data_IF_164887895080
#
_entry.id   IF_164887895080
#
_cell.length_a   1.000
_cell.length_b   1.000
_cell.length_c   1.000
_cell.angle_alpha   90.00
_cell.angle_beta   90.00
_cell.angle_gamma   90.00
#
_symmetry.space_group_name_H-M   'P 1'
#
loop_
_entity.id
_entity.type
_entity.pdbx_description
1 polymer ?
#
# COMPACT_ATOMS: atom_id res chain seq x y z
N UNK A 1 28.66 8.85 -36.94
CA UNK A 1 27.02 8.79 -37.71
C UNK A 1 26.60 8.11 -36.06
N UNK A 2 26.26 8.98 -35.27
CA UNK A 2 25.00 8.38 -33.58
C UNK A 2 24.11 8.80 -34.42
N UNK A 3 23.22 7.56 -34.03
CA UNK A 3 21.62 7.53 -33.82
C UNK A 3 21.71 7.56 -32.26
N UNK A 4 21.11 8.60 -32.22
CA UNK A 4 20.22 9.06 -30.83
C UNK A 4 18.98 8.42 -31.02
N UNK A 5 18.52 6.89 -30.18
CA UNK A 5 17.40 6.49 -30.41
C UNK A 5 17.06 6.70 -28.89
N UNK A 6 16.06 7.95 -29.23
CA UNK A 6 15.11 8.42 -28.00
C UNK A 6 14.33 6.90 -27.76
N UNK A 7 14.43 6.34 -26.55
CA UNK A 7 13.88 5.60 -25.59
C UNK A 7 12.52 6.06 -25.20
N UNK A 8 11.66 5.72 -26.50
CA UNK A 8 10.42 5.54 -25.94
C UNK A 8 9.34 5.27 -25.24
N UNK A 9 10.20 4.15 -24.28
CA UNK A 9 9.56 4.00 -22.77
C UNK A 9 9.86 5.39 -22.03
N UNK A 10 10.88 6.01 -21.91
CA UNK A 10 10.71 6.92 -20.75
C UNK A 10 9.65 8.19 -20.85
N UNK A 11 9.25 8.36 -22.55
CA UNK A 11 8.48 9.54 -22.52
C UNK A 11 7.10 8.25 -22.05
N UNK A 12 6.30 7.27 -22.16
CA UNK A 12 5.23 6.77 -21.60
C UNK A 12 5.24 7.23 -19.92
N UNK A 13 6.57 6.93 -19.58
CA UNK A 13 6.53 6.36 -17.91
C UNK A 13 6.18 8.05 -17.71
N UNK A 14 6.64 9.28 -18.55
CA UNK A 14 6.69 10.54 -17.76
C UNK A 14 5.18 10.65 -18.17
N UNK A 15 4.44 10.57 -19.21
CA UNK A 15 3.13 10.44 -19.65
C UNK A 15 1.92 10.10 -18.22
N UNK A 16 2.46 8.63 -18.15
CA UNK A 16 1.72 8.40 -17.03
C UNK A 16 1.91 8.95 -15.73
N UNK A 17 3.14 9.52 -15.45
CA UNK A 17 3.38 9.97 -13.80
C UNK A 17 2.64 11.47 -14.15
N UNK A 18 2.52 12.31 -15.12
CA UNK A 18 2.02 13.65 -15.81
C UNK A 18 0.45 13.34 -15.05
N UNK A 19 -0.07 12.05 -15.78
CA UNK A 19 -1.25 12.02 -15.62
C UNK A 19 -2.16 11.61 -13.87
N UNK A 20 -1.09 11.06 -13.59
CA UNK A 20 -1.33 10.58 -12.00
C UNK A 20 -1.32 12.02 -11.44
N UNK A 21 -0.21 13.17 -11.33
CA UNK A 21 -0.20 14.13 -11.02
C UNK A 21 -0.95 15.36 -11.36
N UNK A 22 -1.65 15.34 -12.69
CA UNK A 22 -2.98 15.89 -12.92
C UNK A 22 -4.40 15.51 -12.18
N UNK A 23 -4.49 14.29 -12.20
CA UNK A 23 -5.38 13.54 -11.46
C UNK A 23 -5.48 13.71 -9.69
N UNK A 24 -4.60 13.56 -9.46
CA UNK A 24 -4.29 14.20 -8.05
C UNK A 24 -4.72 15.41 -7.56
N UNK A 25 -4.02 16.89 -8.67
CA UNK A 25 -4.46 17.90 -8.40
C UNK A 25 -6.06 18.60 -8.64
N UNK A 26 -6.45 17.65 -9.32
CA UNK A 26 -7.98 17.71 -9.92
C UNK A 26 -8.56 16.88 -8.49
N UNK A 27 -8.58 16.08 -8.20
CA UNK A 27 -9.17 15.71 -6.89
C UNK A 27 -9.13 16.22 -5.62
N UNK A 28 -8.35 16.71 -5.26
CA UNK A 28 -7.73 17.30 -4.03
C UNK A 28 -8.32 18.93 -4.79
N UNK A 29 -8.46 19.71 -5.92
CA UNK A 29 -8.97 20.45 -6.14
C UNK A 29 -10.43 20.76 -5.95
N UNK A 30 -11.26 19.29 -6.57
CA UNK A 30 -12.87 19.09 -6.49
C UNK A 30 -13.62 18.78 -5.00
N UNK A 31 -12.66 18.03 -4.57
CA UNK A 31 -13.16 17.96 -2.99
C UNK A 31 -13.33 18.56 -1.75
N UNK A 32 -11.90 19.86 -2.13
CA UNK A 32 -12.36 20.91 -1.27
C UNK A 32 -13.60 21.61 -1.90
N UNK A 33 -14.00 21.75 -2.67
CA UNK A 33 -15.05 22.51 -3.19
C UNK A 33 -16.86 22.22 -2.87
N UNK A 34 -17.30 21.04 -2.02
CA UNK A 34 -18.56 20.37 -2.14
C UNK A 34 -18.66 19.65 -0.49
N UNK A 35 -18.75 19.67 0.58
CA UNK A 35 -19.34 19.03 1.55
C UNK A 35 -20.48 18.18 1.63
N UNK A 36 -21.38 18.72 1.16
CA UNK A 36 -22.50 18.50 1.45
C UNK A 36 -23.81 17.36 -0.41
N UNK A 37 -23.71 16.67 -0.50
CA UNK A 37 -24.78 15.74 -0.85
C UNK A 37 -24.76 14.36 -0.85
N UNK A 38 -25.00 13.36 0.67
CA UNK A 38 -25.61 12.28 0.64
C UNK A 38 -26.69 12.14 -0.04
N UNK A 39 -26.69 10.59 -1.08
CA UNK A 39 -28.04 9.87 -1.49
C UNK A 39 -27.96 9.99 -2.86
N UNK A 40 -27.87 9.08 -3.78
CA UNK A 40 -28.94 8.06 -3.98
C UNK A 40 -28.20 6.40 -4.82
N UNK A 41 -28.15 5.95 -4.65
CA UNK A 41 -28.20 4.65 -5.35
C UNK A 41 -28.77 4.66 -6.48
N UNK A 42 -27.75 4.37 -7.65
CA UNK A 42 -27.87 3.78 -8.56
C UNK A 42 -26.96 3.29 -9.17
N UNK A 43 -27.09 1.84 -9.19
CA UNK A 43 -25.74 0.87 -10.04
C UNK A 43 -25.49 1.19 -11.64
N UNK A 44 -24.67 2.49 -10.95
CA UNK A 44 -23.82 2.74 -12.50
C UNK A 44 -22.61 2.45 -11.76
N UNK A 45 -21.27 1.92 -12.32
CA UNK A 45 -19.60 1.68 -12.11
C UNK A 45 -19.37 3.15 -12.38
N UNK A 46 -19.19 4.31 -11.91
CA UNK A 46 -19.24 5.34 -12.30
C UNK A 46 -18.19 5.20 -13.24
N UNK A 47 -18.03 5.47 -14.60
CA UNK A 47 -17.16 5.59 -15.87
C UNK A 47 -16.32 6.49 -16.00
N UNK A 48 -15.18 6.55 -14.59
CA UNK A 48 -14.44 7.47 -14.50
C UNK A 48 -13.13 6.88 -14.04
N UNK A 49 -11.83 6.64 -14.84
CA UNK A 49 -10.63 6.59 -14.97
C UNK A 49 -9.78 5.61 -15.14
N UNK A 50 -9.76 5.05 -16.98
CA UNK A 50 -8.33 4.33 -17.33
C UNK A 50 -7.74 3.47 -16.79
N UNK A 51 -6.90 2.79 -17.34
CA UNK A 51 -5.84 1.82 -16.53
C UNK A 51 -5.89 1.67 -15.18
N UNK A 52 -5.93 2.97 -14.42
CA UNK A 52 -5.54 3.07 -13.08
C UNK A 52 -6.41 2.59 -12.36
N UNK A 53 -7.98 2.57 -12.97
CA UNK A 53 -9.23 1.97 -11.98
C UNK A 53 -9.01 0.52 -12.13
N UNK A 54 -8.67 0.05 -13.47
CA UNK A 54 -8.62 -1.20 -13.34
C UNK A 54 -7.44 -2.07 -13.38
N UNK A 55 -6.43 -1.43 -12.36
CA UNK A 55 -5.71 -1.67 -12.08
C UNK A 55 -5.92 -2.23 -10.33
N UNK A 56 -6.24 -0.71 -9.51
CA UNK A 56 -6.38 -0.92 -8.43
C UNK A 56 -8.27 -1.87 -7.86
N UNK A 57 -9.03 -2.29 -9.18
CA UNK A 57 -9.46 -3.19 -9.18
C UNK A 57 -9.04 -4.63 -9.14
N UNK A 58 -8.22 -4.87 -9.35
CA UNK A 58 -7.57 -6.30 -9.42
C UNK A 58 -6.73 -6.48 -8.33
N UNK A 59 -6.49 -5.44 -7.77
CA UNK A 59 -5.56 -5.24 -6.58
C UNK A 59 -6.58 -5.47 -5.47
N UNK A 60 -7.74 -4.68 -5.17
CA UNK A 60 -8.82 -5.36 -4.08
C UNK A 60 -9.13 -6.87 -4.69
N UNK A 61 -9.48 -7.24 -5.96
CA UNK A 61 -9.58 -8.77 -6.43
C UNK A 61 -8.84 -9.83 -4.85
N UNK A 62 -7.41 -9.53 -5.06
CA UNK A 62 -6.63 -10.08 -3.88
C UNK A 62 -5.67 -9.53 -3.04
N UNK A 63 -6.42 -8.58 -2.38
CA UNK A 63 -6.01 -8.06 -1.35
C UNK A 63 -6.08 -8.30 -0.01
N UNK A 64 -6.54 -9.73 -0.18
CA UNK A 64 -6.36 -10.59 1.35
C UNK A 64 -5.34 -11.72 1.40
N UNK A 65 -4.35 -11.36 0.09
CA UNK A 65 -3.57 -12.16 -0.08
C UNK A 65 -2.05 -11.44 0.69
N UNK A 66 -2.70 -9.99 0.91
CA UNK A 66 -1.07 -9.01 1.10
C UNK A 66 -1.33 -9.05 2.87
N UNK A 67 -1.86 -10.30 3.62
CA UNK A 67 -1.68 -10.16 4.83
C UNK A 67 -0.47 -10.51 5.23
N UNK A 68 0.30 -9.40 6.28
CA UNK A 68 1.53 -9.88 7.38
C UNK A 68 2.89 -9.24 5.58
N UNK A 69 2.31 -8.30 4.97
CA UNK A 69 3.43 -7.77 4.59
C UNK A 69 3.08 -6.27 4.66
N UNK A 70 2.19 -5.60 5.03
CA UNK A 70 1.90 -4.21 5.71
C UNK A 70 2.31 -3.66 6.24
N UNK A 71 2.97 -4.40 7.35
CA UNK A 71 3.94 -3.66 8.89
C UNK A 71 5.76 -3.84 7.85
N UNK A 72 6.05 -4.38 7.09
CA UNK A 72 7.01 -4.81 6.60
C UNK A 72 7.34 -3.59 5.50
N UNK A 73 5.85 -3.54 4.67
CA UNK A 73 5.86 -2.31 3.28
C UNK A 73 5.88 -0.92 4.23
N UNK A 74 5.74 -0.99 5.09
CA UNK A 74 5.66 0.70 6.00
C UNK A 74 7.04 0.97 7.07
N UNK A 75 7.49 -0.11 7.18
CA UNK A 75 8.78 -0.57 8.18
C UNK A 75 9.93 0.56 6.81
N UNK A 76 10.01 -0.10 5.69
CA UNK A 76 10.54 -0.17 4.46
C UNK A 76 10.29 1.40 3.93
N UNK A 77 8.66 2.15 3.67
CA UNK A 77 8.78 3.45 3.72
C UNK A 77 9.38 4.28 4.27
N UNK A 78 9.24 3.86 5.77
CA UNK A 78 9.84 4.78 6.66
C UNK A 78 11.39 4.78 7.19
N UNK A 79 11.96 3.55 7.37
CA UNK A 79 13.76 3.48 7.45
C UNK A 79 13.78 2.16 6.34
N UNK A 80 14.12 1.80 5.62
CA UNK A 80 14.68 1.29 4.79
C UNK A 80 15.45 0.05 5.04
N UNK A 81 15.41 -0.68 5.38
CA UNK A 81 16.51 -2.19 5.49
C UNK A 81 16.60 -3.09 4.26
N UNK A 82 17.81 -2.88 3.29
CA UNK A 82 17.60 -3.49 2.09
C UNK A 82 17.23 -4.98 2.13
N UNK A 83 17.86 -5.65 2.95
CA UNK A 83 17.15 -7.39 2.93
C UNK A 83 16.31 -7.51 3.45
N UNK A 84 15.57 -7.04 4.23
CA UNK A 84 13.82 -6.81 4.58
C UNK A 84 13.28 -6.34 3.62
N UNK A 85 13.70 -5.43 2.44
CA UNK A 85 12.86 -4.65 1.47
C UNK A 85 12.98 -5.87 0.75
N UNK A 86 14.40 -6.60 -0.02
CA UNK A 86 14.11 -7.41 -0.97
C UNK A 86 13.45 -8.76 -0.67
N UNK A 87 13.10 -9.40 0.26
CA UNK A 87 12.61 -10.21 1.22
C UNK A 87 11.05 -10.24 1.37
N UNK A 88 10.65 -8.93 0.94
CA UNK A 88 9.08 -8.21 1.65
C UNK A 88 8.83 -8.13 -0.59
N UNK A 89 9.88 -7.64 -0.95
CA UNK A 89 9.37 -7.68 -2.36
C UNK A 89 9.34 -8.96 -3.16
N UNK A 90 10.41 -9.96 -2.91
CA UNK A 90 10.33 -11.27 -3.50
C UNK A 90 9.16 -12.15 -3.09
N UNK A 91 8.43 -11.71 -1.63
CA UNK A 91 6.72 -12.39 -1.11
C UNK A 91 6.09 -11.52 -1.93
N UNK A 92 5.90 -10.40 -2.12
CA UNK A 92 4.93 -9.60 -3.37
C UNK A 92 4.63 -9.67 -4.13
N UNK A 93 6.00 -10.27 -4.93
CA UNK A 93 6.10 -10.88 -6.43
C UNK A 93 5.42 -12.31 -6.39
N UNK A 94 5.42 -13.17 -5.48
CA UNK A 94 5.41 -14.41 -5.63
C UNK A 94 3.25 -14.18 -5.57
N UNK A 95 3.24 -13.37 -4.76
CA UNK A 95 1.72 -13.02 -4.58
C UNK A 95 0.85 -12.85 -6.10
N UNK A 96 1.59 -11.74 -6.48
CA UNK A 96 1.50 -11.09 -8.02
C UNK A 96 0.97 -12.62 -8.92
N UNK A 97 2.28 -13.38 -8.86
CA UNK A 97 2.50 -14.19 -9.66
C UNK A 97 1.41 -15.19 -9.85
N UNK A 98 1.19 -16.01 -8.35
CA UNK A 98 0.20 -16.90 -7.79
C UNK A 98 -1.31 -16.53 -8.16
N UNK A 99 -1.43 -14.83 -7.56
CA UNK A 99 -3.26 -14.94 -7.62
C UNK A 99 -3.12 -14.07 -8.04
N UNK A 100 -2.54 -12.61 -8.99
CA UNK A 100 -2.91 -11.59 -9.92
C UNK A 100 -3.28 -12.41 -11.25
N UNK A 101 -4.41 -11.63 -11.89
CA UNK A 101 -4.79 -11.82 -13.32
C UNK A 101 -3.02 -11.14 -14.30
N UNK A 102 -3.78 -11.58 -15.20
CA UNK A 102 -2.17 -11.70 -16.26
C UNK A 102 -1.67 -9.66 -16.75
N UNK A 103 -2.55 -9.01 -16.23
CA UNK A 103 -2.76 -7.54 -16.32
C UNK A 103 -1.89 -7.15 -15.21
N UNK A 104 -2.22 -7.81 -13.67
CA UNK A 104 -1.49 -7.20 -12.43
C UNK A 104 -0.49 -8.03 -12.63
N UNK A 105 0.16 -9.17 -12.98
CA UNK A 105 0.86 -9.61 -13.09
C UNK A 105 1.95 -8.55 -14.36
N UNK A 106 1.46 -8.11 -15.32
CA UNK A 106 2.16 -7.67 -15.86
C UNK A 106 2.54 -6.30 -15.68
N UNK A 107 1.31 -5.48 -15.44
CA UNK A 107 1.86 -4.47 -14.37
C UNK A 107 2.99 -4.13 -13.08
N UNK A 108 2.93 -5.26 -12.37
CA UNK A 108 4.25 -5.71 -11.36
C UNK A 108 5.18 -5.91 -12.35
N UNK A 109 5.43 -6.77 -13.52
CA UNK A 109 6.64 -6.81 -13.88
C UNK A 109 7.58 -5.19 -13.89
N UNK A 110 6.41 -4.38 -15.05
CA UNK A 110 6.48 -3.18 -15.11
C UNK A 110 6.83 -2.44 -13.85
N UNK A 111 6.62 -2.35 -12.99
CA UNK A 111 6.43 -2.19 -11.25
C UNK A 111 7.86 -2.41 -10.93
N UNK A 112 8.52 -3.53 -10.89
CA UNK A 112 9.20 -4.25 -10.51
C UNK A 112 10.51 -4.44 -11.04
N UNK A 113 10.54 -3.94 -12.30
CA UNK A 113 11.90 -4.29 -12.82
C UNK A 113 13.14 -3.62 -12.48
N UNK A 114 13.91 -4.23 -13.03
CA UNK A 114 15.23 -4.02 -12.46
C UNK A 114 15.68 -4.12 -10.79
N UNK A 115 14.31 -5.03 -10.14
CA UNK A 115 14.21 -4.95 -8.82
C UNK A 115 15.60 -5.30 -8.03
N UNK A 116 16.80 -6.03 -8.70
CA UNK A 116 18.02 -6.19 -8.23
C UNK A 116 18.73 -5.52 -7.71
N UNK A 117 18.48 -4.14 -8.89
CA UNK A 117 19.94 -3.67 -8.91
C UNK A 117 18.96 -2.17 -8.02
N UNK A 118 17.98 -2.02 -7.43
CA UNK A 118 17.50 -0.67 -6.97
C UNK A 118 18.25 -0.57 -5.70
N UNK A 119 18.62 0.62 -5.20
CA UNK A 119 19.12 1.25 -3.68
C UNK A 119 17.80 1.18 -3.15
N UNK A 120 18.49 1.48 -1.49
CA UNK A 120 17.25 1.74 -0.78
C UNK A 120 16.34 2.76 -0.69
N UNK A 121 16.74 3.60 -1.10
CA UNK A 121 15.88 5.08 -1.92
C UNK A 121 14.72 4.58 -2.71
N UNK A 122 15.31 3.70 -3.88
CA UNK A 122 13.92 3.08 -4.60
C UNK A 122 13.19 2.46 -3.85
N UNK A 123 13.86 1.12 -2.80
CA UNK A 123 13.18 0.77 -2.67
C UNK A 123 11.70 0.96 -1.65
N UNK A 124 11.94 2.14 -1.10
CA UNK A 124 11.40 3.00 -0.01
C UNK A 124 10.17 3.65 -1.07
N UNK A 125 10.26 4.13 -1.75
CA UNK A 125 10.02 4.93 -3.11
C UNK A 125 8.32 3.62 -3.60
N UNK A 126 9.04 2.50 -3.89
CA UNK A 126 8.67 1.86 -4.31
C UNK A 126 7.40 1.10 -3.05
N UNK A 127 7.98 0.71 -2.01
CA UNK A 127 7.13 0.31 -0.82
C UNK A 127 5.84 1.77 -0.50
N UNK A 128 6.27 2.42 -0.72
CA UNK A 128 5.36 4.27 0.15
C UNK A 128 4.28 4.19 -1.44
N UNK A 129 4.89 3.51 -2.66
CA UNK A 129 3.56 3.71 -3.63
C UNK A 129 2.79 2.17 -3.73
N UNK A 130 3.10 1.42 -3.36
CA UNK A 130 2.32 0.08 -3.16
C UNK A 130 1.77 0.28 -2.08
N UNK A 131 2.30 0.74 -0.65
CA UNK A 131 1.14 1.19 0.64
C UNK A 131 0.25 1.94 0.19
N UNK A 132 0.73 3.24 -0.78
CA UNK A 132 -1.04 4.09 -1.06
C UNK A 132 -2.07 3.35 -2.19
N UNK A 133 -1.71 2.47 -3.18
CA UNK A 133 -2.46 1.16 -3.74
C UNK A 133 -3.47 0.36 -2.76
N UNK A 134 -2.53 0.23 -1.99
CA UNK A 134 -3.44 -0.83 -0.89
C UNK A 134 -4.31 -0.05 -0.11
N UNK A 135 -4.01 1.07 0.38
CA UNK A 135 -4.92 1.91 1.33
C UNK A 135 -6.07 2.58 0.31
N UNK A 136 -5.67 2.91 -0.94
CA UNK A 136 -6.72 3.34 -1.90
C UNK A 136 -7.84 1.63 -2.32
N UNK A 137 -7.12 0.52 -1.95
CA UNK A 137 -7.98 -0.64 -2.08
C UNK A 137 -8.67 -0.72 -0.21
N UNK A 138 -8.90 0.04 0.37
CA UNK A 138 -9.20 0.40 1.79
C UNK A 138 -8.36 -0.11 2.90
N UNK A 139 -7.54 -0.59 2.85
CA UNK A 139 -6.70 -1.13 3.93
C UNK A 139 -5.89 -0.25 4.42
N UNK A 140 -6.35 0.60 5.78
CA UNK A 140 -5.55 1.29 7.14
C UNK A 140 -5.24 1.07 7.94
N UNK A 141 -4.15 1.90 8.35
CA UNK A 141 -3.70 1.66 9.90
C UNK A 141 -4.00 2.30 10.90
N UNK A 142 -4.43 1.62 11.92
CA UNK A 142 -4.39 2.24 12.99
C UNK A 142 -3.42 3.60 13.73
N UNK A 143 -3.62 4.36 14.15
CA UNK A 143 -2.89 5.51 14.37
C UNK A 143 -2.67 6.00 15.63
N UNK A 144 -3.25 4.83 16.51
CA UNK A 144 -2.50 4.58 18.38
C UNK A 144 -1.32 4.61 18.43
N UNK A 145 -0.40 5.32 18.95
CA UNK A 145 0.92 5.10 19.31
C UNK A 145 1.10 4.49 20.87
N UNK A 146 0.37 4.91 22.00
CA UNK A 146 0.48 4.60 23.33
C UNK A 146 -0.95 4.35 23.33
N UNK A 147 -0.94 2.96 24.54
CA UNK A 147 -2.38 2.50 25.03
C UNK A 147 -1.85 1.65 26.09
N UNK A 148 -3.19 1.66 27.17
CA UNK A 148 -3.05 0.87 28.27
C UNK A 148 -3.44 -0.75 27.89
N UNK A 149 -2.73 -1.10 27.85
CA UNK A 149 -3.05 -3.08 27.59
C UNK A 149 -4.52 -3.63 28.13
N UNK A 150 -5.50 -4.06 27.66
CA UNK A 150 -6.54 -4.41 28.10
C UNK A 150 -6.60 -5.70 27.80
N UNK A 151 -7.99 -6.68 27.68
CA UNK A 151 -8.45 -7.88 27.24
C UNK A 151 -8.56 -7.65 25.84
N UNK A 152 -8.69 -6.85 25.07
CA UNK A 152 -9.27 -6.63 23.61
C UNK A 152 -8.10 -6.81 23.40
N UNK A 153 -6.99 -5.89 23.47
CA UNK A 153 -5.89 -5.55 22.88
C UNK A 153 -4.70 -7.27 21.96
N UNK A 154 -5.12 -8.15 22.64
CA UNK A 154 -4.28 -9.11 21.58
C UNK A 154 -5.21 -9.29 20.83
N UNK A 155 -6.91 -8.78 20.41
CA UNK A 155 -7.09 -9.00 18.92
C UNK A 155 -6.32 -7.87 18.25
N UNK A 156 -5.82 -7.31 18.26
CA UNK A 156 -5.25 -5.67 17.54
C UNK A 156 -3.87 -6.30 17.52
N UNK A 157 -2.99 -6.69 18.48
CA UNK A 157 -1.70 -6.18 18.57
C UNK A 157 -0.95 -7.78 19.15
N UNK A 158 0.18 -7.97 18.36
CA UNK A 158 1.21 -9.38 18.84
C UNK A 158 2.15 -8.55 19.84
N UNK A 159 2.64 -8.91 20.80
CA UNK A 159 3.57 -8.65 22.21
C UNK A 159 4.94 -9.40 22.16
N UNK A 160 6.08 -8.46 22.13
CA UNK A 160 7.31 -9.03 22.22
C UNK A 160 7.36 -9.88 23.23
N UNK A 161 7.09 -9.48 24.68
CA UNK A 161 7.09 -9.88 25.50
C UNK A 161 5.99 -10.14 26.26
N UNK A 162 5.63 -10.86 27.04
CA UNK A 162 4.48 -10.80 28.20
C UNK A 162 4.32 -9.72 28.84
N UNK A 163 2.72 -8.97 28.70
CA UNK A 163 2.03 -7.73 29.12
C UNK A 163 1.31 -8.49 29.61
N UNK A 164 0.60 -7.88 30.82
CA UNK A 164 -0.01 -7.20 31.73
C UNK A 164 -1.15 -6.43 31.59
N UNK A 165 -2.28 -6.81 32.17
CA UNK A 165 -3.73 -5.87 31.59
C UNK A 165 -3.22 -4.36 32.76
N UNK A 166 -3.21 -3.62 32.26
CA UNK A 166 -3.20 -2.33 33.18
C UNK A 166 -1.53 -1.72 32.82
N UNK A 167 -1.20 -2.40 31.98
CA UNK A 167 0.36 -2.03 31.80
C UNK A 167 0.70 -1.11 30.56
N UNK A 168 1.31 -0.16 30.43
CA UNK A 168 1.52 1.36 29.47
C UNK A 168 2.41 0.39 27.95
N UNK A 169 1.42 0.62 27.22
CA UNK A 169 2.57 0.24 26.31
C UNK A 169 2.73 1.23 24.65
N UNK A 170 3.93 1.05 24.23
CA UNK A 170 3.96 1.85 22.95
C UNK A 170 3.75 0.94 21.75
N UNK A 171 3.32 1.25 20.92
CA UNK A 171 2.93 1.02 19.47
C UNK A 171 4.39 0.81 18.39
N UNK A 172 4.65 -0.61 18.25
CA UNK A 172 5.97 -0.55 17.37
C UNK A 172 5.98 -0.63 15.98
N UNK A 173 4.78 -1.18 15.66
CA UNK A 173 3.82 -1.27 14.80
C UNK A 173 2.53 -1.50 14.56
N UNK A 174 1.80 -0.69 13.54
CA UNK A 174 0.09 -0.49 13.73
C UNK A 174 -0.52 -1.84 13.46
N UNK A 175 -1.51 -1.75 13.74
CA UNK A 175 -2.41 -2.63 13.21
C UNK A 175 -3.63 -2.35 12.15
N UNK A 176 -3.72 -2.97 11.10
CA UNK A 176 -4.11 -2.96 9.93
C UNK A 176 -5.85 -2.98 9.71
N UNK A 177 -6.30 -2.60 9.40
CA UNK A 177 -7.88 -2.46 9.18
C UNK A 177 -8.61 -2.71 7.37
N UNK A 178 -9.24 -3.78 7.46
CA UNK A 178 -9.83 -3.84 5.98
C UNK A 178 -11.57 -4.06 6.67
N UNK A 179 -12.47 -3.61 5.81
CA UNK A 179 -13.58 -3.50 6.05
C UNK A 179 -14.33 -3.65 7.30
N UNK A 180 -13.85 -2.93 8.58
CA UNK A 180 -13.93 -2.48 9.63
C UNK A 180 -13.54 -4.03 10.63
N UNK A 181 -12.39 -4.59 9.95
CA UNK A 181 -11.88 -6.17 10.95
C UNK A 181 -10.40 -5.85 10.53
N UNK A 182 -9.98 -6.41 11.89
CA UNK A 182 -8.45 -6.30 11.81
C UNK A 182 -7.71 -7.25 10.79
N UNK A 183 -7.10 -6.25 9.58
CA UNK A 183 -6.49 -7.34 8.37
C UNK A 183 -5.43 -7.53 8.93
N UNK A 184 -4.36 -7.05 9.51
CA UNK A 184 -2.91 -7.79 9.98
C UNK A 184 -2.80 -6.88 11.50
N UNK A 185 -2.30 -7.90 12.40
CA UNK A 185 -1.99 -7.19 13.91
C UNK A 185 -0.70 -6.45 13.87
N UNK A 186 -0.86 -5.30 14.35
CA UNK A 186 0.41 -4.22 14.91
C UNK A 186 1.14 -5.45 16.02
N UNK A 187 2.20 -4.46 16.56
CA UNK A 187 3.48 -4.83 17.19
C UNK A 187 3.17 -4.35 18.19
N UNK A 188 3.32 -4.90 19.41
CA UNK A 188 3.36 -3.69 20.50
C UNK A 188 4.48 -4.18 21.58
N UNK A 189 5.09 -3.17 22.78
CA UNK A 189 6.36 -3.28 23.69
C UNK A 189 5.69 -2.78 24.89
N UNK A 190 5.66 -3.50 25.82
CA UNK A 190 6.00 -2.83 27.60
C UNK A 190 6.52 -1.36 27.48
N UNK A 191 5.99 -0.46 27.99
CA UNK A 191 6.66 1.39 28.72
C UNK A 191 7.33 0.89 29.77
#
# INVERSE_FOLDING_TARGET
METNSTNSAWTIIVCIFMAICIGYYVYKHLSSKNPDKKGKSDNKVPEENGVAGTILFEFNRIIKYFTGNMNALRDISINPDLSLARVTFENIQQIMEVKGSDMLKEWYSGFAKDRNSWDVLLYKDKASALLNILEKCGINPHEEKEFVWDNDSATKYNRLVQIQPGQKCTVVAPYWIYNGEIYEKGLVKAK
#
